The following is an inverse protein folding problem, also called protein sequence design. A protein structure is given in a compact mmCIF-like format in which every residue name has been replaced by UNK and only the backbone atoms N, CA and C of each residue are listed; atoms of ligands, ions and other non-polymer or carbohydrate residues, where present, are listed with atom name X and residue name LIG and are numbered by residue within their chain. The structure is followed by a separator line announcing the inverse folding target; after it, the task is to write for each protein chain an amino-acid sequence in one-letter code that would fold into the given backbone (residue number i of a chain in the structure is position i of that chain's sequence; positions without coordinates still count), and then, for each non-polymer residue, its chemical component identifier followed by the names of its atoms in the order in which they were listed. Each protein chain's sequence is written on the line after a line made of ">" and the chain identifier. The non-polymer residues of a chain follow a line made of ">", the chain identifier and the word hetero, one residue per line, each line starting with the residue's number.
data_IF_037772219453
#
_entry.id   IF_037772219453
#
_cell.length_a   1.000
_cell.length_b   1.000
_cell.length_c   1.000
_cell.angle_alpha   90.00
_cell.angle_beta   90.00
_cell.angle_gamma   90.00
#
_symmetry.space_group_name_H-M   'P 1'
#
loop_
_entity.id
_entity.type
_entity.pdbx_description
1 polymer ?
#
# COMPACT_ATOMS: atom_id res chain seq x y z
N UNK A 1 22.63 14.28 20.69
CA UNK A 1 22.03 12.98 19.47
C UNK A 1 20.33 13.99 18.96
N UNK A 2 20.63 13.91 17.80
CA UNK A 2 19.18 14.97 17.30
C UNK A 2 18.56 14.10 16.78
N UNK A 3 16.58 13.55 17.08
CA UNK A 3 15.84 13.40 16.72
C UNK A 3 14.96 13.75 15.61
N UNK A 4 14.44 12.91 14.57
CA UNK A 4 13.65 12.75 13.48
C UNK A 4 12.69 12.42 13.28
N UNK A 5 11.48 13.11 13.45
CA UNK A 5 10.15 12.02 13.30
C UNK A 5 9.66 12.01 11.76
N UNK A 6 9.32 10.39 11.37
CA UNK A 6 8.82 10.08 10.44
C UNK A 6 7.39 9.66 10.57
N UNK A 7 6.49 10.08 9.91
CA UNK A 7 4.97 9.89 9.99
C UNK A 7 4.61 9.13 8.16
N UNK A 8 3.52 8.35 8.09
CA UNK A 8 3.43 8.28 7.21
C UNK A 8 1.83 7.24 7.22
N UNK A 9 1.26 8.21 6.10
CA UNK A 9 -0.26 8.04 6.36
C UNK A 9 -0.16 7.42 5.39
N UNK A 10 -1.78 6.55 4.84
CA UNK A 10 -1.92 6.43 4.06
C UNK A 10 -3.67 7.09 3.17
N UNK A 11 -3.47 7.51 2.17
CA UNK A 11 -4.70 8.20 1.67
C UNK A 11 -5.83 7.50 1.52
N UNK A 12 -6.57 6.98 2.13
CA UNK A 12 -7.63 6.59 2.48
C UNK A 12 -8.23 7.49 3.69
N UNK A 13 -9.14 8.36 3.44
CA UNK A 13 -9.88 9.47 4.65
C UNK A 13 -10.05 8.42 5.56
N UNK A 14 -10.45 7.01 5.91
CA UNK A 14 -10.78 6.71 7.22
C UNK A 14 -9.98 6.02 8.19
N UNK A 15 -8.53 5.57 7.27
CA UNK A 15 -7.74 5.28 8.21
C UNK A 15 -6.64 6.77 9.20
N UNK A 16 -6.67 7.88 7.83
CA UNK A 16 -6.39 9.09 8.43
C UNK A 16 -6.38 9.36 9.95
N UNK A 17 -7.26 9.44 10.43
CA UNK A 17 -7.75 10.08 11.82
C UNK A 17 -6.58 9.34 12.75
N UNK A 18 -7.21 7.92 12.95
CA UNK A 18 -6.83 6.82 13.98
C UNK A 18 -5.29 6.79 13.98
N UNK A 19 -4.74 6.60 12.55
CA UNK A 19 -3.72 6.17 12.38
C UNK A 19 -2.61 7.32 12.33
N UNK A 20 -3.28 8.46 11.98
CA UNK A 20 -2.38 9.61 12.10
C UNK A 20 -2.02 10.14 13.57
N UNK A 21 -2.99 10.04 14.77
CA UNK A 21 -3.31 10.48 15.87
C UNK A 21 -2.01 9.56 16.97
N UNK A 22 -2.47 8.40 16.56
CA UNK A 22 -1.41 7.30 17.22
C UNK A 22 0.50 7.12 16.84
N UNK A 23 0.01 7.55 15.69
CA UNK A 23 1.63 8.09 15.42
C UNK A 23 2.81 9.19 16.07
N UNK A 24 1.48 10.58 15.31
CA UNK A 24 1.92 11.85 17.00
C UNK A 24 2.23 11.49 17.67
N UNK A 25 1.32 10.83 18.57
CA UNK A 25 1.49 10.50 20.38
C UNK A 25 2.64 9.57 20.46
N UNK A 26 2.96 8.95 19.72
CA UNK A 26 4.10 7.78 20.09
C UNK A 26 5.68 8.59 19.93
N UNK A 27 5.72 9.77 18.47
CA UNK A 27 6.21 9.96 18.47
C UNK A 27 6.79 11.19 19.74
N UNK A 28 6.09 12.33 19.98
CA UNK A 28 6.07 12.91 21.17
C UNK A 28 6.72 11.93 22.36
N UNK A 29 5.95 10.85 22.92
CA UNK A 29 5.84 10.31 23.80
C UNK A 29 7.95 10.15 23.86
N UNK A 30 8.25 9.30 22.74
CA UNK A 30 9.77 9.24 22.90
C UNK A 30 10.70 10.57 22.72
N UNK A 31 9.82 11.37 22.59
CA UNK A 31 10.91 12.88 23.02
C UNK A 31 11.01 13.79 21.20
N UNK A 32 10.50 13.25 20.33
CA UNK A 32 10.42 13.63 19.31
C UNK A 32 9.98 15.07 19.31
N UNK A 33 10.80 16.31 18.99
CA UNK A 33 10.24 17.94 18.40
C UNK A 33 9.90 18.11 17.27
N UNK A 34 8.11 18.70 17.90
CA UNK A 34 7.07 18.30 16.60
C UNK A 34 7.52 19.17 15.58
N UNK A 35 8.39 20.00 15.61
CA UNK A 35 8.57 21.16 14.43
C UNK A 35 9.92 19.69 13.28
N UNK A 36 10.19 18.84 13.93
CA UNK A 36 10.97 17.60 13.62
C UNK A 36 10.46 16.69 12.86
N UNK A 37 8.97 16.66 12.95
CA UNK A 37 8.31 15.89 12.36
C UNK A 37 7.98 15.81 10.97
N UNK A 38 8.34 14.78 10.52
CA UNK A 38 8.26 14.84 9.14
C UNK A 38 6.83 13.57 8.32
N UNK A 39 6.15 14.30 7.29
CA UNK A 39 4.92 13.44 7.41
C UNK A 39 4.88 13.00 5.86
N UNK A 40 4.71 12.02 5.43
CA UNK A 40 4.69 11.62 3.90
C UNK A 40 2.84 11.27 4.00
N UNK A 41 2.65 11.63 2.93
CA UNK A 41 1.18 10.83 2.08
C UNK A 41 1.91 9.97 1.10
N UNK A 42 1.37 8.85 1.00
CA UNK A 42 2.14 7.79 0.08
C UNK A 42 1.07 6.53 -0.06
N UNK A 43 0.67 5.91 -1.06
CA UNK A 43 0.17 5.02 -1.34
C UNK A 43 1.37 3.28 -1.74
N UNK A 44 0.52 2.49 -0.94
CA UNK A 44 1.94 1.25 -0.59
C UNK A 44 2.77 0.89 -1.87
N UNK A 45 2.60 2.03 -2.88
CA UNK A 45 3.72 1.51 -4.25
C UNK A 45 4.25 2.86 -5.35
N UNK A 46 3.80 4.33 -4.32
CA UNK A 46 4.03 5.38 -4.85
C UNK A 46 5.52 5.65 -4.44
N UNK A 47 6.42 6.93 -5.39
CA UNK A 47 7.16 7.07 -4.88
C UNK A 47 7.63 8.06 -3.49
N UNK A 48 8.77 7.87 -2.36
CA UNK A 48 8.57 8.74 -1.07
C UNK A 48 9.85 9.90 -0.84
N UNK A 49 8.95 10.80 -1.72
CA UNK A 49 10.02 12.21 -1.36
C UNK A 49 10.24 12.63 -0.28
N UNK A 50 9.17 12.59 0.71
CA UNK A 50 9.70 12.89 2.37
C UNK A 50 10.71 12.22 2.91
N UNK A 51 10.51 10.39 2.91
CA UNK A 51 11.19 9.90 3.47
C UNK A 51 13.17 9.74 2.54
N UNK A 52 13.08 10.25 1.50
CA UNK A 52 14.33 9.98 0.39
C UNK A 52 15.30 10.92 1.08
N UNK A 53 14.26 12.51 0.96
CA UNK A 53 14.83 13.71 1.18
C UNK A 53 15.37 13.67 2.65
N UNK A 54 14.70 13.00 3.76
CA UNK A 54 15.32 12.91 4.94
C UNK A 54 15.87 12.20 5.72
N UNK A 55 16.25 10.77 4.56
CA UNK A 55 17.23 9.75 4.60
C UNK A 55 18.57 10.50 4.27
N UNK A 56 18.62 11.35 2.84
CA UNK A 56 19.69 12.10 2.70
C UNK A 56 19.98 13.46 3.49
N UNK A 57 19.30 14.12 3.67
CA UNK A 57 19.51 14.91 4.85
C UNK A 57 20.47 14.50 6.03
N UNK A 58 19.84 13.37 6.65
CA UNK A 58 20.54 12.95 7.78
C UNK A 58 21.58 11.84 7.30
N UNK A 59 21.97 11.16 6.02
CA UNK A 59 23.30 11.04 6.02
C UNK A 59 24.14 11.92 5.37
N UNK A 60 24.07 12.92 5.40
CA UNK A 60 24.95 14.36 4.54
C UNK A 60 25.20 15.18 6.17
N UNK A 61 24.47 15.27 7.66
CA UNK A 61 24.37 16.20 8.53
C UNK A 61 25.43 14.92 9.45
N UNK A 62 25.28 13.81 9.64
CA UNK A 62 25.57 12.78 10.87
C UNK A 62 26.53 12.87 10.71
N UNK A 63 27.20 13.19 11.92
CA UNK A 63 28.60 12.84 12.35
C UNK A 63 29.12 12.13 13.79
N UNK A 64 30.30 12.15 13.68
CA UNK A 64 30.40 11.17 15.16
C UNK A 64 29.81 12.30 16.08
N UNK A 65 30.00 13.41 15.90
CA UNK A 65 29.50 14.19 17.09
C UNK A 65 28.68 14.62 17.14
N UNK A 66 27.72 14.50 16.08
CA UNK A 66 26.20 14.78 15.84
C UNK A 66 25.31 13.61 15.29
N UNK A 67 24.84 12.38 15.99
CA UNK A 67 24.68 11.46 15.40
C UNK A 67 22.78 11.79 15.46
N UNK A 68 21.93 11.29 14.16
CA UNK A 68 20.74 11.75 14.02
C UNK A 68 19.78 10.32 14.26
N UNK A 69 19.11 10.23 14.96
CA UNK A 69 18.00 9.32 15.23
C UNK A 69 16.77 9.21 14.46
N UNK A 70 16.53 8.77 13.72
CA UNK A 70 15.28 9.01 12.63
C UNK A 70 14.29 7.97 13.18
N UNK A 71 13.14 8.48 13.81
CA UNK A 71 11.91 7.72 14.63
C UNK A 71 10.60 7.72 14.16
N UNK A 72 10.36 6.26 14.15
CA UNK A 72 8.99 6.43 13.38
C UNK A 72 8.29 5.34 14.32
N UNK A 73 6.41 5.10 14.33
CA UNK A 73 6.11 4.53 15.60
C UNK A 73 6.15 3.31 15.62
N UNK A 74 6.52 2.66 13.81
CA UNK A 74 6.69 1.07 13.64
C UNK A 74 7.80 1.06 12.22
N UNK A 75 8.27 -0.29 12.38
CA UNK A 75 9.25 -0.67 11.49
C UNK A 75 8.31 -0.68 9.50
N UNK A 76 6.92 -1.12 9.98
CA UNK A 76 5.99 -1.01 9.06
C UNK A 76 5.54 0.52 8.29
N UNK A 77 5.64 1.14 8.99
CA UNK A 77 5.04 2.51 9.06
C UNK A 77 6.80 3.64 8.33
N UNK A 78 7.95 3.03 8.59
CA UNK A 78 9.58 3.66 8.07
C UNK A 78 9.58 2.69 7.04
N UNK A 79 9.21 1.89 6.52
CA UNK A 79 10.21 0.84 5.38
C UNK A 79 8.94 0.28 4.86
N UNK A 80 8.99 -0.41 3.61
CA UNK A 80 8.16 -1.16 2.77
C UNK A 80 8.24 -2.74 2.85
N UNK A 81 9.45 -2.89 3.55
CA UNK A 81 9.73 -4.80 3.59
C UNK A 81 10.85 -4.63 4.19
N UNK A 82 11.27 -6.00 4.55
CA UNK A 82 12.32 -6.18 5.80
C UNK A 82 13.80 -5.84 5.16
N UNK A 83 13.71 -6.15 3.49
CA UNK A 83 15.36 -5.57 3.10
C UNK A 83 15.59 -4.28 2.62
N UNK A 84 14.37 -3.32 2.75
CA UNK A 84 14.64 -1.80 3.03
C UNK A 84 15.18 -1.46 4.50
N UNK A 85 14.58 -2.23 5.55
CA UNK A 85 14.76 -1.88 7.01
C UNK A 85 16.37 -2.44 7.03
N UNK A 86 16.37 -3.82 6.61
CA UNK A 86 17.73 -4.41 7.19
C UNK A 86 18.85 -3.49 6.38
N UNK A 87 18.52 -3.12 4.67
CA UNK A 87 19.60 -2.07 4.57
C UNK A 87 19.58 -0.95 5.18
N UNK A 88 18.31 -0.06 5.74
CA UNK A 88 18.62 0.68 6.20
C UNK A 88 19.32 1.08 7.76
N UNK A 89 18.94 -0.18 8.31
CA UNK A 89 19.41 -0.26 10.16
C UNK A 89 20.55 -0.87 10.24
N UNK A 90 20.75 -2.13 9.19
CA UNK A 90 22.39 -3.07 9.52
C UNK A 90 23.66 -2.52 8.76
N UNK A 91 22.85 -2.20 7.30
CA UNK A 91 24.09 -1.64 6.17
C UNK A 91 23.84 -0.60 6.08
N UNK A 92 23.47 0.52 7.35
CA UNK A 92 23.75 2.35 6.33
C UNK A 92 24.58 3.06 5.87
N UNK A 93 24.53 3.63 4.75
CA UNK A 93 25.34 4.33 4.25
C UNK A 93 26.01 5.66 5.09
N UNK A 94 25.60 5.54 6.17
CA UNK A 94 26.20 6.16 7.53
C UNK A 94 26.02 5.86 8.69
N UNK A 95 26.99 5.30 9.49
CA UNK A 95 26.25 4.15 10.78
C UNK A 95 26.18 5.69 11.97
N UNK A 96 26.12 6.63 11.92
CA UNK A 96 26.18 7.91 12.37
C UNK A 96 24.65 8.42 12.04
N UNK A 97 23.93 7.61 11.56
CA UNK A 97 22.57 7.52 11.22
C UNK A 97 21.89 6.12 11.96
N UNK A 98 20.91 6.25 13.04
CA UNK A 98 19.96 5.67 13.46
C UNK A 98 19.01 5.48 13.89
N UNK A 99 17.78 4.51 13.74
CA UNK A 99 17.07 4.44 14.42
C UNK A 99 16.21 3.88 15.86
N UNK A 100 15.45 4.77 15.73
CA UNK A 100 14.02 4.69 16.86
C UNK A 100 12.64 4.05 16.45
N UNK A 101 12.82 2.61 16.53
CA UNK A 101 11.70 1.82 16.36
C UNK A 101 10.98 0.92 17.17
N UNK A 102 9.71 1.62 17.83
CA UNK A 102 9.39 0.97 19.43
C UNK A 102 8.96 -0.43 19.46
N UNK A 103 8.43 -0.66 18.27
CA UNK A 103 7.76 -2.27 17.89
C UNK A 103 9.20 -3.09 17.60
N UNK A 104 10.32 -3.32 17.69
CA UNK A 104 11.22 -3.71 17.66
C UNK A 104 12.50 -3.51 18.40
N UNK A 105 12.57 -2.34 19.47
CA UNK A 105 13.53 -2.11 20.42
C UNK A 105 13.07 -0.49 21.15
N UNK A 106 13.27 -0.85 22.59
CA UNK A 106 13.22 0.56 23.15
C UNK A 106 13.59 1.44 22.85
N UNK A 107 15.16 0.97 22.56
CA UNK A 107 16.14 1.81 22.75
C UNK A 107 16.88 2.21 21.17
N UNK A 108 17.15 2.91 21.15
CA UNK A 108 18.21 3.30 19.26
C UNK A 108 18.67 2.47 19.21
N UNK A 109 18.78 1.82 17.82
CA UNK A 109 19.31 0.75 16.95
C UNK A 109 20.60 1.21 16.50
N UNK A 110 21.81 0.49 17.00
CA UNK A 110 23.66 0.89 16.73
C UNK A 110 23.54 -0.35 15.74
N UNK A 111 23.62 0.52 14.64
CA UNK A 111 24.45 -0.46 13.37
C UNK A 111 25.59 -1.22 13.79
N UNK A 112 26.37 -0.81 14.99
CA UNK A 112 27.60 -1.38 15.43
C UNK A 112 27.43 -2.40 16.54
N UNK A 113 26.52 -2.24 16.97
CA UNK A 113 26.16 -3.22 17.84
C UNK A 113 25.86 -4.50 17.34
N UNK A 114 26.50 -6.00 17.08
CA UNK A 114 25.49 -7.15 16.33
C UNK A 114 25.09 -7.76 17.31
N UNK A 115 24.41 -7.51 18.30
CA UNK A 115 23.39 -8.09 19.20
C UNK A 115 21.89 -7.65 18.56
N UNK A 116 22.07 -5.86 18.17
CA UNK A 116 20.96 -5.16 17.88
C UNK A 116 20.77 -6.05 16.79
N UNK A 117 21.50 -5.68 15.59
CA UNK A 117 21.53 -6.06 14.46
C UNK A 117 20.90 -7.67 14.33
N UNK A 118 21.65 -8.85 15.00
CA UNK A 118 20.67 -9.97 15.03
C UNK A 118 19.36 -9.94 15.62
N UNK A 119 18.85 -9.44 16.95
CA UNK A 119 17.45 -8.78 17.00
C UNK A 119 16.70 -8.39 15.95
N UNK A 120 16.89 -7.30 15.31
CA UNK A 120 16.08 -6.35 14.09
C UNK A 120 16.09 -7.89 12.92
N UNK A 121 17.51 -8.47 12.33
CA UNK A 121 17.05 -9.80 11.59
C UNK A 121 16.16 -10.27 11.94
N UNK A 122 16.43 -11.08 13.33
CA UNK A 122 15.71 -12.06 13.63
C UNK A 122 13.77 -11.73 13.65
N UNK A 123 13.78 -10.53 14.28
CA UNK A 123 12.14 -10.13 14.09
C UNK A 123 11.42 -9.68 12.68
N UNK A 124 12.08 -8.94 12.25
CA UNK A 124 12.05 -9.27 10.20
C UNK A 124 11.83 -10.76 9.92
N UNK A 125 13.10 -11.55 10.14
CA UNK A 125 12.48 -13.20 9.46
C UNK A 125 10.84 -13.19 10.07
N UNK A 126 10.71 -13.40 10.80
CA UNK A 126 8.97 -13.94 12.08
C UNK A 126 8.37 -12.69 11.14
N UNK A 127 8.34 -11.63 10.88
CA UNK A 127 7.38 -10.79 10.19
C UNK A 127 7.29 -11.45 8.41
N UNK A 128 7.93 -11.52 8.12
CA UNK A 128 8.39 -12.18 6.93
C UNK A 128 7.28 -13.52 7.08
N UNK A 129 8.13 -14.18 7.30
CA UNK A 129 7.31 -16.10 7.67
C UNK A 129 5.46 -15.69 8.15
N UNK A 130 5.35 -14.60 8.70
CA UNK A 130 3.99 -14.55 9.35
C UNK A 130 3.46 -14.09 7.59
N UNK A 131 3.51 -13.55 7.00
CA UNK A 131 3.15 -12.34 5.78
C UNK A 131 3.45 -13.73 4.85
N UNK A 132 4.10 -14.64 5.22
CA UNK A 132 4.10 -15.86 3.62
C UNK A 132 3.32 -16.97 4.33
N UNK A 133 2.89 -17.25 5.30
CA UNK A 133 1.78 -18.32 6.14
C UNK A 133 0.30 -17.63 5.67
N UNK A 134 0.36 -16.16 5.89
CA UNK A 134 -0.86 -15.70 5.63
C UNK A 134 -1.40 -15.90 3.71
N UNK A 135 -0.31 -15.95 3.06
CA UNK A 135 -0.50 -15.68 1.64
C UNK A 135 -1.23 -17.22 1.29
N UNK A 136 -0.23 -17.84 1.74
CA UNK A 136 -0.52 -19.90 1.96
C UNK A 136 -2.15 -19.47 1.96
N UNK A 137 -2.17 -19.55 3.24
CA UNK A 137 -3.64 -19.89 3.44
C UNK A 137 -4.61 -18.96 2.96
N UNK A 138 -4.23 -17.76 2.24
CA UNK A 138 -5.66 -16.93 1.15
C UNK A 138 -5.45 -18.11 0.12
N UNK A 139 -4.24 -18.38 -0.50
CA UNK A 139 -4.14 -19.47 -1.58
C UNK A 139 -4.97 -20.29 -1.75
N UNK A 140 -5.10 -21.19 -0.27
CA UNK A 140 -5.76 -22.17 -0.34
C UNK A 140 -6.65 -21.90 -0.05
N UNK A 141 -7.60 -20.83 0.53
CA UNK A 141 -9.14 -20.37 0.70
C UNK A 141 -9.58 -20.09 -0.88
N UNK A 142 -8.60 -19.83 -1.55
CA UNK A 142 -9.12 -19.32 -2.95
C UNK A 142 -9.24 -20.76 -3.48
N UNK A 143 -8.42 -21.63 -3.77
CA UNK A 143 -8.41 -23.10 -4.87
C UNK A 143 -9.40 -23.80 -3.91
N UNK A 144 -9.55 -23.56 -2.70
CA UNK A 144 -10.87 -24.50 -2.48
C UNK A 144 -12.68 -23.85 -2.59
N UNK A 145 -12.53 -22.51 -2.84
CA UNK A 145 -13.73 -21.49 -3.37
C UNK A 145 -13.91 -21.77 -5.04
N UNK A 146 -12.21 -22.07 -5.66
CA UNK A 146 -12.79 -22.10 -7.12
C UNK A 146 -13.41 -23.40 -7.25
N UNK A 147 -12.79 -24.41 -6.54
CA UNK A 147 -13.46 -26.00 -6.21
C UNK A 147 -14.93 -26.21 -6.09
N UNK A 148 -15.10 -25.28 -5.05
CA UNK A 148 -16.67 -24.96 -5.03
C UNK A 148 -17.31 -24.15 -5.77
N UNK A 149 -17.16 -23.52 -6.86
CA UNK A 149 -17.71 -22.72 -8.23
C UNK A 149 -18.23 -21.60 -7.02
N UNK A 150 -17.71 -20.87 -6.42
CA UNK A 150 -17.89 -19.88 -5.41
C UNK A 150 -17.64 -18.59 -6.47
N UNK A 151 -16.67 -18.55 -7.24
CA UNK A 151 -15.93 -17.87 -7.82
C UNK A 151 -16.66 -17.73 -9.31
N UNK A 152 -17.85 -16.62 -9.17
CA UNK A 152 -19.04 -16.32 -10.20
C UNK A 152 -18.29 -15.27 -11.49
N UNK A 153 -17.13 -14.74 -10.96
CA UNK A 153 -16.32 -13.54 -11.60
C UNK A 153 -17.04 -12.31 -11.54
N UNK A 154 -16.92 -11.15 -12.32
CA UNK A 154 -17.39 -9.97 -11.98
C UNK A 154 -19.19 -10.07 -11.99
N UNK A 155 -19.67 -9.91 -11.25
CA UNK A 155 -21.22 -9.46 -11.76
C UNK A 155 -21.49 -9.00 -13.20
N UNK A 156 -21.93 -9.57 -14.13
CA UNK A 156 -22.47 -9.09 -15.62
C UNK A 156 -23.28 -7.31 -15.53
N UNK A 157 -22.96 -6.86 -14.91
CA UNK A 157 -23.39 -5.26 -14.62
C UNK A 157 -24.35 -4.53 -16.45
N UNK A 158 -23.19 -4.92 -17.04
CA UNK A 158 -23.71 -4.41 -18.58
C UNK A 158 -25.05 -5.14 -19.14
N UNK A 159 -24.35 -6.30 -18.91
CA UNK A 159 -25.45 -7.80 -19.81
C UNK A 159 -26.53 -7.58 -19.57
N UNK A 160 -26.43 -7.01 -17.63
CA UNK A 160 -28.52 -7.29 -17.07
C UNK A 160 -28.88 -6.25 -18.32
N UNK A 161 -28.19 -4.93 -18.36
CA UNK A 161 -29.15 -4.18 -19.35
C UNK A 161 -29.00 -4.10 -20.96
N UNK A 162 -28.93 -5.39 -21.15
CA UNK A 162 -29.00 -6.10 -22.97
C UNK A 162 -30.27 -5.20 -23.76
N UNK A 163 -31.64 -5.40 -22.59
CA UNK A 163 -32.84 -5.08 -23.16
C UNK A 163 -32.80 -3.84 -23.52
N UNK A 164 -32.28 -3.37 -22.66
CA UNK A 164 -32.50 -1.72 -22.20
C UNK A 164 -31.79 -1.19 -23.43
N UNK A 165 -30.70 -1.29 -23.69
CA UNK A 165 -29.51 -1.26 -24.92
C UNK A 165 -30.03 -1.76 -26.30
N UNK A 166 -31.15 -2.91 -26.30
CA UNK A 166 -31.35 -2.93 -27.95
C UNK A 166 -33.14 -2.66 -28.17
N UNK A 167 -33.43 -2.12 -26.99
CA UNK A 167 -34.95 -0.96 -26.83
C UNK A 167 -34.46 0.44 -27.28
N UNK A 168 -33.16 0.78 -26.88
CA UNK A 168 -32.72 2.06 -27.08
C UNK A 168 -32.45 2.01 -28.38
N UNK A 169 -31.74 1.07 -29.04
CA UNK A 169 -31.13 1.14 -30.27
C UNK A 169 -32.10 0.41 -31.13
N UNK A 170 -33.57 0.14 -31.03
CA UNK A 170 -34.16 -0.01 -32.26
C UNK A 170 -35.20 1.44 -32.31
N UNK A 171 -35.06 2.53 -31.37
CA UNK A 171 -35.09 3.80 -31.25
C UNK A 171 -33.97 4.39 -32.11
N UNK A 172 -33.24 4.19 -32.89
CA UNK A 172 -32.29 4.67 -33.32
C UNK A 172 -31.37 5.61 -33.20
N UNK A 173 -31.21 5.29 -31.32
CA UNK A 173 -30.05 6.52 -30.64
C UNK A 173 -28.76 6.21 -30.88
N UNK A 174 -27.95 6.91 -30.78
CA UNK A 174 -26.38 7.01 -31.21
C UNK A 174 -26.00 6.22 -29.57
N UNK A 175 -24.56 5.08 -30.08
CA UNK A 175 -24.11 4.43 -29.09
C UNK A 175 -23.74 5.11 -27.83
N UNK A 176 -23.16 6.32 -27.81
CA UNK A 176 -22.96 7.69 -27.16
C UNK A 176 -24.03 8.25 -25.99
N UNK A 177 -25.24 7.73 -25.81
CA UNK A 177 -26.62 8.41 -26.05
C UNK A 177 -27.03 7.12 -25.31
N UNK A 178 -26.81 5.98 -25.66
CA UNK A 178 -27.48 4.95 -25.31
C UNK A 178 -26.90 4.81 -23.69
N UNK A 179 -25.38 4.51 -24.25
CA UNK A 179 -24.84 4.48 -22.84
C UNK A 179 -24.61 5.49 -21.61
N UNK A 180 -24.95 7.07 -21.83
CA UNK A 180 -25.76 7.59 -20.99
C UNK A 180 -26.48 7.31 -20.42
N UNK A 181 -27.73 7.04 -21.04
CA UNK A 181 -29.34 6.40 -20.50
C UNK A 181 -28.75 5.22 -19.55
N UNK A 182 -28.55 4.18 -20.54
CA UNK A 182 -28.14 3.19 -19.41
C UNK A 182 -27.41 3.00 -18.16
N UNK A 183 -26.57 4.51 -18.36
CA UNK A 183 -25.16 4.10 -17.12
C UNK A 183 -24.33 3.26 -17.36
N UNK A 184 -23.56 2.91 -18.31
CA UNK A 184 -22.78 1.92 -18.94
C UNK A 184 -21.68 2.29 -20.04
N UNK A 185 -20.31 2.14 -19.46
CA UNK A 185 -19.52 2.66 -20.87
C UNK A 185 -19.99 2.11 -22.51
N UNK A 186 -19.41 2.81 -22.72
CA UNK A 186 -19.39 2.99 -24.23
C UNK A 186 -19.40 1.27 -25.26
N UNK A 187 -18.19 1.09 -24.82
CA UNK A 187 -17.67 -0.04 -25.00
C UNK A 187 -18.56 -1.04 -24.72
N UNK A 188 -19.24 -1.45 -24.05
CA UNK A 188 -20.12 -1.67 -23.60
C UNK A 188 -21.55 -2.24 -24.12
N UNK A 189 -21.94 -0.98 -24.68
CA UNK A 189 -23.21 -0.76 -25.22
C UNK A 189 -22.57 -1.21 -26.42
N UNK A 190 -21.07 -1.16 -28.01
CA UNK A 190 -20.92 -1.61 -28.36
C UNK A 190 -20.69 -3.25 -28.83
N UNK A 191 -20.04 -3.87 -27.59
CA UNK A 191 -20.40 -4.67 -27.25
C UNK A 191 -21.70 -5.68 -26.84
N UNK A 192 -22.76 -5.40 -26.54
CA UNK A 192 -24.01 -5.80 -26.80
C UNK A 192 -24.55 -5.87 -28.30
N UNK A 193 -24.57 -4.74 -28.98
CA UNK A 193 -25.00 -4.96 -30.01
C UNK A 193 -24.10 -5.75 -30.75
N UNK A 194 -22.79 -6.29 -30.92
CA UNK A 194 -22.14 -6.76 -32.05
C UNK A 194 -22.58 -8.21 -31.47
N UNK A 195 -22.73 -8.92 -29.73
CA UNK A 195 -23.03 -9.95 -29.43
C UNK A 195 -24.60 -10.72 -29.64
N UNK A 196 -25.43 -9.24 -30.08
CA UNK A 196 -26.92 -9.67 -30.19
C UNK A 196 -27.22 -9.78 -31.85
N UNK A 197 -26.05 -9.17 -32.81
CA UNK A 197 -25.95 -9.08 -34.50
C UNK A 197 -25.33 -10.64 -34.74
N UNK A 198 -24.17 -11.17 -33.94
CA UNK A 198 -24.10 -12.29 -33.96
C UNK A 198 -25.10 -13.67 -33.62
N UNK A 199 -26.04 -13.59 -32.62
CA UNK A 199 -27.02 -14.02 -32.38
C UNK A 199 -28.01 -14.38 -33.72
N UNK A 200 -28.68 -13.21 -34.06
CA UNK A 200 -29.53 -13.32 -35.32
C UNK A 200 -29.12 -13.98 -36.58
N UNK A 201 -27.63 -13.38 -36.68
CA UNK A 201 -27.12 -14.29 -37.84
C UNK A 201 -27.12 -16.04 -37.57
N UNK A 202 -26.63 -16.21 -36.82
CA UNK A 202 -26.82 -17.72 -36.23
C UNK A 202 -28.26 -18.58 -36.41
N UNK A 203 -29.56 -17.52 -35.74
CA UNK A 203 -30.57 -18.55 -36.03
C UNK A 203 -30.92 -18.12 -37.53
N UNK A 204 -30.38 -17.80 -38.45
CA UNK A 204 -31.10 -17.60 -39.66
C UNK A 204 -30.18 -18.65 -40.61
N UNK A 205 -29.36 -19.06 -39.90
CA UNK A 205 -28.29 -20.49 -40.54
C UNK A 205 -28.88 -21.95 -40.20
#
# INVERSE_FOLDING_TARGET
>A
MEMIGYVRVSTNKVDQGAGWEEQHRVLRELGVPADSINVEEASTKGPRPVFEKLLAKANCEATPDRRICIVASKLDRAFRDLAAADAAITHPTNHNVIWLLPDLSPHPLDPRDPTQMLLVRMMGAVAQFERDRMAERRAYGIAKAKKEGKYKGRAPTARAKTDEVLRLHARELRPDEIAKIAGIGRASVYRILRDAKGAESARTA
#
